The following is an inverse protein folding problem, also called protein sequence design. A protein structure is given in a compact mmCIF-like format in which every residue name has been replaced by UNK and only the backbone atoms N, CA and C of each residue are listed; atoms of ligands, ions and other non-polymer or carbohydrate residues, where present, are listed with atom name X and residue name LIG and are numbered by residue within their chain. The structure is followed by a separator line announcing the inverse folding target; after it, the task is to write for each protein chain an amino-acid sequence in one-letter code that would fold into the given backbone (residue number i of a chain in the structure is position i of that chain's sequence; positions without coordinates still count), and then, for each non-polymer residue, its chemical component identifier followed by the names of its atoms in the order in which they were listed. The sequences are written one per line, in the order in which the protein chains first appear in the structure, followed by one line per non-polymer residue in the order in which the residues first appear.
data_IF_332955169212
#
_entry.id   IF_332955169212
#
_cell.length_a   1.000
_cell.length_b   1.000
_cell.length_c   1.000
_cell.angle_alpha   90.00
_cell.angle_beta   90.00
_cell.angle_gamma   90.00
#
_symmetry.space_group_name_H-M   'P 1'
#
loop_
_entity.id
_entity.type
_entity.pdbx_description
1 polymer ?
#
# COMPACT_ATOMS: atom_id res chain seq x y z
N UNK A 1 3.52 -70.95 -34.75
CA UNK A 1 3.56 -71.65 -33.44
C UNK A 1 3.28 -70.82 -32.48
N UNK A 2 2.39 -71.12 -31.24
CA UNK A 2 1.97 -70.07 -30.40
C UNK A 2 3.09 -69.75 -30.18
N UNK A 3 3.99 -70.49 -29.85
CA UNK A 3 5.47 -69.39 -29.00
C UNK A 3 6.09 -68.77 -29.62
N UNK A 4 5.60 -68.57 -31.26
CA UNK A 4 6.45 -66.92 -31.95
C UNK A 4 5.10 -65.74 -31.59
N UNK A 5 3.60 -66.36 -31.68
CA UNK A 5 2.51 -65.41 -30.84
C UNK A 5 2.98 -64.61 -29.71
N UNK A 6 3.32 -65.89 -28.81
CA UNK A 6 3.35 -65.16 -27.58
C UNK A 6 4.58 -64.31 -27.40
N UNK A 7 6.12 -64.58 -28.21
CA UNK A 7 6.85 -63.92 -27.99
C UNK A 7 6.52 -62.34 -28.74
N UNK A 8 5.98 -62.15 -29.72
CA UNK A 8 5.69 -61.29 -30.48
C UNK A 8 4.78 -60.35 -29.45
N UNK A 9 3.76 -61.20 -28.84
CA UNK A 9 3.18 -59.90 -28.25
C UNK A 9 3.53 -59.33 -27.08
N UNK A 10 4.65 -60.29 -26.14
CA UNK A 10 5.61 -60.21 -25.63
C UNK A 10 6.28 -58.73 -25.62
N UNK A 11 7.27 -58.88 -26.78
CA UNK A 11 8.22 -58.42 -27.62
C UNK A 11 7.76 -56.69 -27.89
N UNK A 12 6.29 -56.59 -28.14
CA UNK A 12 5.23 -55.79 -28.62
C UNK A 12 5.26 -54.61 -27.24
N UNK A 13 4.72 -55.34 -26.47
CA UNK A 13 4.52 -54.73 -24.86
C UNK A 13 5.92 -53.95 -24.11
N UNK A 14 6.68 -54.85 -24.15
CA UNK A 14 7.96 -54.26 -23.81
C UNK A 14 8.53 -53.25 -24.77
N UNK A 15 8.38 -53.05 -26.02
CA UNK A 15 8.98 -51.80 -26.91
C UNK A 15 7.78 -50.65 -26.71
N UNK A 16 6.56 -51.05 -26.39
CA UNK A 16 5.47 -50.29 -25.94
C UNK A 16 5.75 -49.71 -24.74
N UNK A 17 6.07 -49.83 -24.06
CA UNK A 17 6.55 -49.63 -22.40
C UNK A 17 7.47 -48.83 -22.46
N UNK A 18 8.82 -49.43 -23.52
CA UNK A 18 9.80 -48.54 -23.29
C UNK A 18 9.75 -46.94 -23.87
N UNK A 19 8.90 -47.24 -24.91
CA UNK A 19 8.66 -45.84 -25.47
C UNK A 19 8.01 -44.62 -24.80
N UNK A 20 6.80 -45.19 -23.51
CA UNK A 20 6.49 -44.82 -22.60
C UNK A 20 7.36 -44.04 -21.43
N UNK A 21 7.80 -45.07 -21.34
CA UNK A 21 8.75 -44.61 -20.21
C UNK A 21 9.99 -43.38 -21.03
N UNK A 22 10.75 -43.43 -22.14
CA UNK A 22 10.87 -42.59 -22.40
C UNK A 22 10.77 -41.39 -22.48
N UNK A 23 9.49 -40.83 -23.06
CA UNK A 23 8.68 -39.97 -22.92
C UNK A 23 8.34 -39.57 -21.44
N UNK A 24 7.99 -40.18 -20.80
CA UNK A 24 8.09 -40.13 -19.43
C UNK A 24 8.85 -39.48 -18.92
N UNK A 25 10.70 -39.67 -18.94
CA UNK A 25 11.80 -38.94 -18.81
C UNK A 25 11.56 -37.69 -19.51
N UNK A 26 11.60 -37.46 -20.60
CA UNK A 26 11.37 -36.42 -21.21
C UNK A 26 10.17 -35.06 -20.52
N UNK A 27 9.36 -35.76 -20.32
CA UNK A 27 8.31 -34.80 -19.87
C UNK A 27 8.67 -34.51 -18.30
N UNK A 28 9.18 -35.15 -17.69
CA UNK A 28 9.63 -35.07 -16.26
C UNK A 28 11.01 -34.23 -16.08
N UNK A 29 11.94 -34.21 -16.74
CA UNK A 29 12.78 -33.51 -17.06
C UNK A 29 12.47 -31.80 -17.49
N UNK A 30 11.41 -31.95 -18.62
CA UNK A 30 10.51 -31.06 -18.93
C UNK A 30 10.03 -29.86 -17.39
N UNK A 31 9.35 -30.47 -16.75
CA UNK A 31 8.91 -30.10 -15.45
C UNK A 31 9.40 -29.84 -14.62
N UNK A 32 10.48 -30.92 -14.74
CA UNK A 32 11.78 -30.35 -12.95
C UNK A 32 12.42 -28.86 -13.48
N UNK A 33 12.71 -29.22 -14.60
CA UNK A 33 13.66 -27.44 -15.14
C UNK A 33 12.51 -26.85 -15.02
N UNK A 34 11.74 -26.60 -15.13
CA UNK A 34 10.31 -25.71 -14.97
C UNK A 34 10.05 -25.09 -13.56
N UNK A 35 10.04 -26.50 -12.69
CA UNK A 35 10.01 -26.36 -11.47
C UNK A 35 11.26 -25.36 -10.47
N UNK A 36 12.33 -25.87 -10.99
CA UNK A 36 13.09 -24.90 -10.52
C UNK A 36 13.80 -23.62 -10.79
N UNK A 37 13.28 -23.46 -12.07
CA UNK A 37 12.99 -22.01 -12.52
C UNK A 37 12.16 -21.32 -12.06
N UNK A 38 10.89 -21.93 -11.76
CA UNK A 38 9.96 -21.36 -10.93
C UNK A 38 10.11 -20.77 -9.53
N UNK A 39 10.80 -22.16 -8.95
CA UNK A 39 11.28 -21.95 -7.37
C UNK A 39 12.30 -21.21 -6.93
N UNK A 40 12.85 -21.02 -8.01
CA UNK A 40 14.37 -19.68 -8.38
C UNK A 40 13.78 -18.16 -8.34
N UNK A 41 12.66 -17.83 -9.01
CA UNK A 41 11.84 -17.03 -9.04
C UNK A 41 10.69 -16.63 -7.96
N UNK A 42 10.08 -17.69 -7.44
CA UNK A 42 9.56 -17.46 -6.20
C UNK A 42 10.68 -17.06 -4.80
N UNK A 43 11.43 -17.37 -4.57
CA UNK A 43 12.50 -17.61 -3.91
C UNK A 43 12.83 -15.76 -3.69
N UNK A 44 13.05 -15.57 -5.25
CA UNK A 44 13.62 -13.99 -5.20
C UNK A 44 12.36 -12.99 -4.94
N UNK A 45 11.44 -13.45 -5.25
CA UNK A 45 10.67 -12.35 -5.21
C UNK A 45 10.00 -11.99 -3.39
N UNK A 46 10.33 -13.64 -3.03
CA UNK A 46 9.92 -13.33 -1.71
C UNK A 46 10.66 -12.87 -0.82
N UNK A 47 12.04 -12.77 -0.77
CA UNK A 47 13.22 -12.46 -0.44
C UNK A 47 12.67 -10.60 -0.75
N UNK A 48 12.26 -10.41 -1.99
CA UNK A 48 12.01 -9.20 -2.33
C UNK A 48 11.17 -8.09 -0.98
N UNK A 49 10.00 -9.18 -1.16
CA UNK A 49 8.86 -8.80 -0.29
C UNK A 49 9.15 -8.81 1.18
N UNK A 50 10.08 -9.54 1.76
CA UNK A 50 10.73 -9.34 3.21
C UNK A 50 11.62 -8.04 2.80
N UNK A 51 12.13 -7.51 2.27
CA UNK A 51 13.06 -6.25 2.35
C UNK A 51 12.05 -4.89 2.21
N UNK A 52 10.95 -5.51 1.57
CA UNK A 52 10.10 -3.76 1.31
C UNK A 52 9.82 -3.24 3.04
N UNK A 53 9.67 -4.06 4.15
CA UNK A 53 9.94 -3.02 5.25
C UNK A 53 8.37 -3.08 5.38
N UNK A 54 8.11 -1.79 6.87
CA UNK A 54 6.90 -1.31 7.14
C UNK A 54 6.21 -0.51 5.86
N UNK A 55 5.02 -0.32 6.01
CA UNK A 55 4.38 1.40 5.61
C UNK A 55 4.92 2.25 6.21
N UNK A 56 5.29 3.22 5.32
CA UNK A 56 5.93 4.32 5.79
C UNK A 56 5.11 5.89 5.89
N UNK A 57 5.41 6.27 6.82
CA UNK A 57 4.46 7.72 7.56
C UNK A 57 4.42 9.13 6.55
N UNK A 58 5.62 9.17 6.18
CA UNK A 58 5.80 10.69 5.11
C UNK A 58 5.61 10.17 3.65
N UNK A 59 5.27 11.40 3.10
CA UNK A 59 4.76 11.09 1.81
C UNK A 59 5.68 10.88 0.58
N UNK A 60 7.18 11.17 0.96
CA UNK A 60 7.94 10.81 -0.05
C UNK A 60 8.55 9.01 0.07
N UNK A 61 8.30 8.56 1.34
CA UNK A 61 8.28 7.11 1.68
C UNK A 61 7.05 6.19 0.54
N UNK A 62 6.39 6.94 1.08
CA UNK A 62 4.90 6.51 0.93
C UNK A 62 4.63 6.31 -1.06
N UNK A 63 5.51 7.37 -1.26
CA UNK A 63 5.77 7.07 -3.13
C UNK A 63 6.15 6.40 -3.61
N UNK A 64 7.55 6.23 -2.95
CA UNK A 64 8.71 5.33 -3.14
C UNK A 64 8.33 4.33 -3.07
N UNK A 65 7.50 3.24 -1.85
CA UNK A 65 6.92 2.58 -1.35
C UNK A 65 5.62 1.69 -2.59
N UNK A 66 4.99 2.75 -2.78
CA UNK A 66 3.98 2.26 -4.22
C UNK A 66 4.48 2.42 -5.43
N UNK A 67 5.64 3.25 -5.85
CA UNK A 67 6.19 2.59 -7.08
C UNK A 67 6.95 1.40 -6.91
N UNK A 68 7.77 0.76 -5.49
CA UNK A 68 8.27 -0.21 -5.78
C UNK A 68 7.13 -1.23 -5.87
N UNK A 69 6.24 -1.43 -5.06
CA UNK A 69 4.84 -1.81 -4.71
C UNK A 69 4.34 -2.28 -6.39
N UNK A 70 4.29 -0.91 -7.38
CA UNK A 70 3.96 -1.12 -8.82
C UNK A 70 4.49 -1.95 -9.81
N UNK A 71 5.95 -2.14 -9.63
CA UNK A 71 7.04 -2.73 -10.03
C UNK A 71 7.09 -4.03 -9.76
N UNK A 72 6.71 -4.51 -8.63
CA UNK A 72 6.43 -5.66 -7.66
C UNK A 72 5.43 -6.36 -8.53
N UNK A 73 4.07 -5.74 -8.79
CA UNK A 73 3.09 -6.12 -9.31
C UNK A 73 2.66 -6.49 -10.80
N UNK A 74 3.68 -5.70 -11.15
CA UNK A 74 4.05 -5.89 -13.22
C UNK A 74 4.51 -7.05 -13.21
N UNK A 75 5.88 -7.13 -12.60
CA UNK A 75 6.99 -8.24 -12.68
C UNK A 75 5.81 -9.38 -12.00
N UNK A 76 5.11 -9.76 -11.53
CA UNK A 76 4.19 -10.84 -10.70
C UNK A 76 3.05 -10.92 -12.36
N UNK A 77 2.46 -9.77 -12.56
CA UNK A 77 1.75 -10.44 -13.45
C UNK A 77 2.03 -10.79 -15.00
N UNK A 78 3.49 -10.38 -15.16
CA UNK A 78 4.10 -10.93 -16.66
C UNK A 78 4.51 -12.05 -16.31
N UNK A 79 5.29 -12.57 -14.83
CA UNK A 79 5.30 -14.13 -14.35
C UNK A 79 4.15 -15.19 -14.93
N UNK A 80 2.92 -14.62 -14.79
CA UNK A 80 1.91 -15.54 -14.87
C UNK A 80 1.63 -16.43 -15.68
N UNK A 81 2.47 -16.19 -17.34
CA UNK A 81 2.85 -17.29 -18.10
C UNK A 81 3.59 -18.00 -18.04
N UNK A 82 4.38 -18.30 -17.01
CA UNK A 82 5.40 -19.36 -16.07
C UNK A 82 4.20 -20.02 -15.66
N UNK A 83 3.88 -19.88 -14.81
CA UNK A 83 3.46 -20.65 -13.60
C UNK A 83 1.74 -21.24 -14.72
N UNK A 84 1.31 -21.07 -15.45
CA UNK A 84 0.33 -21.29 -16.86
C UNK A 84 1.04 -22.46 -17.41
N UNK A 85 2.60 -22.28 -18.05
CA UNK A 85 3.31 -23.18 -18.53
C UNK A 85 4.11 -24.45 -17.28
N UNK A 86 4.25 -24.38 -15.83
CA UNK A 86 4.35 -25.04 -15.01
C UNK A 86 2.70 -25.89 -14.71
N UNK A 87 1.45 -25.73 -14.79
CA UNK A 87 0.44 -25.93 -14.32
C UNK A 87 0.21 -27.11 -15.43
N UNK A 88 0.72 -26.97 -17.36
CA UNK A 88 0.46 -27.98 -18.09
C UNK A 88 1.10 -28.88 -17.80
N UNK A 89 2.31 -28.79 -17.93
CA UNK A 89 3.57 -29.66 -17.64
C UNK A 89 3.17 -30.75 -16.36
N UNK A 90 2.50 -30.51 -15.29
CA UNK A 90 2.04 -30.83 -14.64
C UNK A 90 1.02 -31.45 -14.95
N UNK A 91 -0.33 -31.36 -15.38
CA UNK A 91 -1.29 -31.75 -15.97
C UNK A 91 -0.78 -33.02 -16.93
N UNK A 92 0.18 -32.57 -17.74
CA UNK A 92 0.42 -33.49 -18.82
C UNK A 92 1.16 -34.85 -17.89
N UNK A 93 1.90 -34.56 -16.82
CA UNK A 93 2.29 -35.83 -16.22
C UNK A 93 1.72 -36.74 -15.48
N UNK A 94 0.45 -35.81 -14.81
CA UNK A 94 -0.86 -36.89 -14.62
C UNK A 94 -1.79 -37.19 -15.02
N UNK A 95 -2.23 -36.74 -16.06
CA UNK A 95 -2.90 -36.97 -16.98
C UNK A 95 -2.59 -38.08 -17.96
N UNK A 96 -1.17 -38.29 -18.86
CA UNK A 96 -0.84 -39.05 -19.63
C UNK A 96 -0.40 -40.28 -18.88
N UNK A 97 0.38 -40.74 -17.46
CA UNK A 97 1.24 -41.28 -16.54
C UNK A 97 0.10 -41.96 -15.32
N UNK A 98 -1.24 -41.92 -15.80
CA UNK A 98 -2.00 -42.43 -14.53
C UNK A 98 -2.04 -43.60 -13.74
N UNK A 99 -1.22 -44.75 -14.32
CA UNK A 99 -0.61 -46.08 -14.16
C UNK A 99 0.31 -45.98 -13.10
N UNK A 100 1.21 -44.84 -13.55
CA UNK A 100 2.99 -44.68 -12.71
C UNK A 100 2.54 -43.56 -11.56
N UNK A 101 3.68 -43.32 -10.49
CA UNK A 101 3.06 -42.81 -9.24
C UNK A 101 3.49 -41.26 -9.59
N UNK A 102 2.57 -40.22 -9.20
CA UNK A 102 2.68 -38.99 -10.02
C UNK A 102 2.37 -38.43 -8.33
N UNK A 103 2.50 -38.71 -7.39
CA UNK A 103 2.54 -38.24 -5.66
C UNK A 103 3.32 -37.02 -5.96
N UNK A 104 4.52 -37.43 -6.01
CA UNK A 104 5.52 -36.16 -6.02
C UNK A 104 5.42 -35.13 -6.46
N UNK A 105 4.52 -35.03 -8.01
CA UNK A 105 4.40 -34.05 -8.72
C UNK A 105 3.32 -33.19 -8.59
N UNK A 106 2.21 -33.79 -7.94
CA UNK A 106 1.39 -33.34 -7.10
C UNK A 106 1.70 -32.44 -5.78
N UNK A 107 2.09 -33.14 -4.70
CA UNK A 107 2.46 -32.54 -3.70
C UNK A 107 3.43 -31.08 -4.29
N UNK A 108 4.32 -31.21 -5.00
CA UNK A 108 5.52 -30.42 -5.31
C UNK A 108 4.85 -28.98 -6.47
N UNK A 109 3.91 -29.40 -6.62
CA UNK A 109 2.72 -28.07 -7.37
C UNK A 109 1.83 -27.89 -6.44
N UNK A 110 1.45 -28.58 -5.65
CA UNK A 110 0.72 -27.88 -4.42
C UNK A 110 1.46 -26.53 -3.60
N UNK A 111 2.81 -27.21 -3.42
CA UNK A 111 3.58 -26.22 -2.57
C UNK A 111 3.74 -24.86 -3.84
N UNK A 112 4.35 -25.08 -4.89
CA UNK A 112 4.36 -24.01 -5.95
C UNK A 112 3.23 -23.16 -5.59
N UNK A 113 2.18 -23.53 -6.16
CA UNK A 113 1.23 -23.20 -6.43
C UNK A 113 0.45 -22.21 -5.05
N UNK A 114 1.25 -22.76 -3.76
CA UNK A 114 0.41 -22.51 -2.57
C UNK A 114 1.10 -20.95 -2.40
N UNK A 115 2.41 -20.92 -2.16
CA UNK A 115 3.60 -19.83 -2.62
C UNK A 115 3.35 -18.57 -3.24
N UNK A 116 3.13 -19.05 -4.64
CA UNK A 116 3.07 -18.67 -5.48
C UNK A 116 1.17 -17.48 -4.86
N UNK A 117 0.29 -17.95 -4.86
CA UNK A 117 -0.99 -17.36 -4.08
C UNK A 117 -0.35 -16.41 -2.77
N UNK A 118 0.35 -17.12 -1.60
CA UNK A 118 0.64 -16.34 -0.80
C UNK A 118 1.46 -15.06 -1.26
N UNK A 119 2.20 -15.04 -1.97
CA UNK A 119 3.27 -13.97 -2.58
C UNK A 119 2.04 -13.13 -3.48
N UNK A 120 1.10 -12.90 -3.65
CA UNK A 120 0.42 -12.38 -4.58
C UNK A 120 -0.88 -11.98 -3.67
N UNK A 121 -1.39 -12.70 -3.09
CA UNK A 121 -2.21 -12.69 -1.62
C UNK A 121 -1.30 -11.14 -0.80
N UNK A 122 -0.65 -11.73 -0.43
CA UNK A 122 0.91 -10.17 0.61
C UNK A 122 0.64 -9.37 -0.37
N UNK A 123 1.22 -9.10 -1.14
CA UNK A 123 1.45 -8.01 -2.33
C UNK A 123 0.33 -7.50 -2.24
N UNK A 124 -1.15 -7.72 -2.33
CA UNK A 124 -2.16 -7.03 -3.17
C UNK A 124 -2.37 -6.13 -1.30
N UNK A 125 -2.68 -7.05 -0.45
CA UNK A 125 -2.54 -6.87 0.70
C UNK A 125 -1.89 -5.45 1.10
N UNK A 126 -0.22 -5.67 0.46
CA UNK A 126 0.45 -4.47 1.11
C UNK A 126 0.02 -3.43 0.25
N UNK A 127 -0.34 -3.22 -1.04
CA UNK A 127 -0.79 -1.92 -1.77
C UNK A 127 -1.86 -1.44 -1.59
N UNK A 128 -3.20 -2.29 -0.52
CA UNK A 128 -3.98 -1.55 0.11
C UNK A 128 -3.59 -1.32 1.14
N UNK A 129 -2.91 -1.11 1.91
CA UNK A 129 -2.51 -0.81 2.99
C UNK A 129 -1.91 0.54 2.90
N UNK A 130 -0.51 0.38 1.89
CA UNK A 130 -0.06 1.80 1.36
C UNK A 130 -0.70 2.52 0.56
N UNK A 131 -1.84 2.48 0.20
CA UNK A 131 -2.98 3.39 -0.62
C UNK A 131 -3.79 3.58 0.60
N UNK A 132 -4.21 3.26 1.41
CA UNK A 132 -5.00 3.91 2.57
C UNK A 132 -3.86 5.17 3.70
N UNK A 133 -2.82 4.35 4.12
CA UNK A 133 -1.93 5.22 4.50
C UNK A 133 -1.76 6.58 3.77
N UNK A 134 -1.78 6.69 1.93
CA UNK A 134 -1.45 8.25 1.44
C UNK A 134 -2.70 8.71 1.27
N UNK A 135 -3.88 7.74 1.72
CA UNK A 135 -5.03 8.68 1.54
C UNK A 135 -4.94 9.60 2.85
N UNK A 136 -5.10 8.65 4.07
CA UNK A 136 -4.87 9.64 5.73
C UNK A 136 -3.65 9.96 5.54
N UNK A 137 -2.23 10.00 4.67
CA UNK A 137 -1.93 11.69 4.75
C UNK A 137 -2.18 13.01 4.36
N UNK A 138 -2.54 12.18 2.92
CA UNK A 138 -3.65 13.76 2.32
C UNK A 138 -4.68 14.30 2.86
N UNK A 139 -5.55 13.56 3.56
CA UNK A 139 -6.53 13.89 4.38
C UNK A 139 -5.90 14.78 6.10
N UNK A 140 -4.71 14.23 6.24
CA UNK A 140 -4.17 14.87 7.40
C UNK A 140 -3.46 16.19 7.10
N UNK A 141 -3.28 16.48 6.41
CA UNK A 141 -2.30 17.37 5.35
C UNK A 141 -3.84 18.67 5.23
N UNK A 142 -4.65 18.13 4.37
CA UNK A 142 -5.81 19.37 4.35
C UNK A 142 -6.77 19.81 5.58
N UNK A 143 -6.45 19.00 6.72
CA UNK A 143 -7.23 18.99 7.92
C UNK A 143 -6.25 20.18 8.71
N UNK A 144 -4.92 19.48 8.54
CA UNK A 144 -3.98 20.54 9.37
C UNK A 144 -4.16 22.37 8.58
N UNK A 145 -4.09 22.06 7.17
CA UNK A 145 -4.27 23.41 6.24
C UNK A 145 -5.71 24.21 6.73
N UNK A 146 -6.60 23.41 7.49
CA UNK A 146 -7.51 24.07 7.52
C UNK A 146 -7.63 25.03 9.15
N UNK A 147 -7.23 23.75 9.48
CA UNK A 147 -6.87 24.18 10.73
C UNK A 147 -5.75 25.41 11.03
N UNK A 148 -4.83 25.93 10.58
CA UNK A 148 -4.07 27.32 10.44
C UNK A 148 -4.77 27.82 10.00
N UNK A 149 -5.73 28.19 8.47
CA UNK A 149 -6.22 29.06 8.43
C UNK A 149 -7.45 29.46 9.38
N UNK A 150 -7.99 28.43 9.86
CA UNK A 150 -8.76 29.05 10.85
C UNK A 150 -8.40 29.84 12.35
N UNK A 151 -6.70 29.03 12.44
CA UNK A 151 -5.80 29.53 13.94
C UNK A 151 -5.64 31.27 13.24
N UNK A 152 -5.23 31.48 12.45
CA UNK A 152 -4.74 32.84 11.58
C UNK A 152 -5.97 33.75 11.72
N UNK A 153 -7.15 33.55 11.31
CA UNK A 153 -8.37 34.09 11.46
C UNK A 153 -8.90 34.53 12.95
N UNK A 154 -9.11 33.36 13.87
CA UNK A 154 -8.90 33.99 14.98
C UNK A 154 -7.98 34.47 15.72
N UNK A 155 -6.86 34.72 15.07
CA UNK A 155 -5.51 35.32 15.72
C UNK A 155 -5.76 36.94 15.34
N UNK A 156 -6.40 37.00 14.15
CA UNK A 156 -6.55 37.88 13.15
C UNK A 156 -7.51 38.98 14.03
N UNK A 157 -8.27 37.82 14.48
CA UNK A 157 -9.81 38.82 15.25
C UNK A 157 -9.57 39.30 16.54
N UNK A 158 -8.64 38.62 17.32
CA UNK A 158 -8.41 38.68 18.44
C UNK A 158 -7.50 40.34 18.63
N UNK A 159 -6.50 40.16 17.19
CA UNK A 159 -5.89 41.80 17.38
C UNK A 159 -7.03 42.50 17.22
N UNK A 160 -7.95 42.52 16.34
CA UNK A 160 -9.16 43.67 15.95
C UNK A 160 -9.47 43.88 17.42
N UNK A 161 -9.82 42.90 17.90
CA UNK A 161 -11.02 43.25 19.45
C UNK A 161 -9.92 43.86 20.41
N UNK A 162 -8.34 43.71 20.78
CA UNK A 162 -7.77 44.63 21.61
C UNK A 162 -7.56 46.04 21.01
N UNK A 163 -8.09 46.17 19.70
CA UNK A 163 -7.50 47.25 19.11
C UNK A 163 -8.60 48.31 19.50
N UNK A 164 -9.98 47.36 19.35
CA UNK A 164 -10.96 48.08 19.57
C UNK A 164 -11.22 48.64 21.26
N UNK A 165 -10.64 47.38 22.30
CA UNK A 165 -10.66 47.51 23.49
C UNK A 165 -10.12 48.71 23.93
N UNK A 166 -8.44 48.52 23.39
CA UNK A 166 -7.59 50.26 23.81
C UNK A 166 -8.70 51.59 22.99
N UNK A 167 -9.18 51.52 22.08
CA UNK A 167 -9.70 52.34 21.53
C UNK A 167 -11.13 52.69 21.90
N UNK A 168 -11.66 52.17 22.95
CA UNK A 168 -12.68 52.29 23.93
C UNK A 168 -12.11 52.85 25.24
N UNK A 169 -11.32 52.14 25.71
CA UNK A 169 -10.58 52.72 27.07
C UNK A 169 -9.70 54.21 26.80
N UNK A 170 -9.51 54.51 25.33
CA UNK A 170 -8.53 56.03 25.63
C UNK A 170 -10.20 56.69 25.09
N UNK A 171 -11.09 56.44 24.42
CA UNK A 171 -12.56 57.23 24.41
C UNK A 171 -12.76 57.87 25.73
N UNK A 172 -12.86 56.35 26.64
CA UNK A 172 -13.51 56.77 28.12
C UNK A 172 -13.01 57.83 29.07
N UNK A 173 -10.91 57.44 28.50
CA UNK A 173 -10.44 59.03 29.62
C UNK A 173 -10.49 60.23 28.94
N UNK A 174 -10.45 60.20 27.77
CA UNK A 174 -10.94 61.63 27.15
C UNK A 174 -12.09 61.90 27.50
N UNK A 175 -13.63 61.41 27.85
CA UNK A 175 -14.74 61.84 28.30
C UNK A 175 -14.74 62.39 29.34
N UNK A 176 -13.92 61.44 30.24
CA UNK A 176 -13.94 61.75 31.92
C UNK A 176 -12.78 63.50 32.40
N UNK A 177 -12.09 63.59 31.15
CA UNK A 177 -10.92 64.24 31.32
C UNK A 177 -12.03 65.71 30.89
N UNK A 178 -12.31 65.53 29.76
CA UNK A 178 -13.49 66.70 29.41
C UNK A 178 -14.80 67.43 30.29
N UNK A 179 -15.28 66.22 30.96
CA UNK A 179 -16.13 66.37 32.28
C UNK A 179 -15.77 67.33 33.26
N UNK A 180 -14.65 66.67 33.76
CA UNK A 180 -13.54 67.58 34.74
C UNK A 180 -13.23 68.66 34.14
N UNK A 181 -12.94 69.11 33.07
CA UNK A 181 -12.73 70.18 32.26
C UNK A 181 -13.79 71.43 32.39
N UNK A 182 -15.03 71.07 32.23
CA UNK A 182 -16.45 71.47 32.32
C UNK A 182 -16.91 72.09 33.74
N UNK A 183 -16.81 71.09 34.85
CA UNK A 183 -16.96 70.93 36.03
C UNK A 183 -15.76 72.52 36.72
N UNK A 184 -14.71 72.16 36.57
CA UNK A 184 -13.76 73.13 36.73
C UNK A 184 -13.87 74.51 36.36
N UNK A 185 -14.48 74.56 35.07
CA UNK A 185 -15.21 75.84 34.39
C UNK A 185 -16.58 76.53 35.02
N UNK A 186 -17.36 75.57 35.40
CA UNK A 186 -18.44 75.67 35.40
C UNK A 186 -18.17 76.58 37.12
N UNK A 187 -17.26 75.93 38.11
CA UNK A 187 -17.16 76.60 39.39
C UNK A 187 -16.01 78.02 39.33
N UNK A 188 -15.45 78.10 38.29
CA UNK A 188 -15.08 79.61 38.37
C UNK A 188 -16.22 80.27 37.92
N UNK A 189 -16.73 79.81 37.09
CA UNK A 189 -18.05 81.20 36.83
C UNK A 189 -18.37 81.39 37.57
N UNK A 190 -19.11 80.47 38.68
CA UNK A 190 -19.66 80.64 39.94
C UNK A 190 -19.07 81.46 40.68
N UNK A 191 -17.81 81.22 41.08
CA UNK A 191 -16.84 81.71 41.56
C UNK A 191 -16.52 83.40 41.72
N UNK A 192 -16.80 83.83 39.97
CA UNK A 192 -16.61 85.01 39.46
C UNK A 192 -17.78 85.86 39.65
N UNK A 193 -19.16 85.48 39.91
CA UNK A 193 -20.08 85.89 39.75
C UNK A 193 -20.32 85.99 41.69
N UNK A 194 -20.06 85.30 42.26
CA UNK A 194 -20.10 86.03 43.57
C UNK A 194 -19.12 86.87 44.18
N UNK A 195 -17.86 86.36 43.01
CA UNK A 195 -16.87 88.34 43.66
C UNK A 195 -17.37 89.55 42.78
N UNK A 196 -18.16 89.51 42.14
CA UNK A 196 -18.60 90.67 41.44
C UNK A 196 -19.97 91.29 42.05
N UNK A 197 -19.94 90.46 43.59
CA UNK A 197 -21.34 91.10 44.16
C UNK A 197 -21.33 91.85 45.41
#
# INVERSE_FOLDING_TARGET
TKLREHWDETNSKVMSRKTQLDAMLADSQRYEAKRLEVDAWLGRMEARLERMGAVGHTADVLEAQLRDQKAFHAELHQYKHHMDLFSQLTQKLIAVYQQDDTTRVKKMTEMVNQRYQNLNSSIVNRGKMLQSAMNSLHTFDRSLDKFLAWLSEAESSLEAMEADADRLAQQRREGRDQQGQQGQHQRQLKVGIISSS
#
